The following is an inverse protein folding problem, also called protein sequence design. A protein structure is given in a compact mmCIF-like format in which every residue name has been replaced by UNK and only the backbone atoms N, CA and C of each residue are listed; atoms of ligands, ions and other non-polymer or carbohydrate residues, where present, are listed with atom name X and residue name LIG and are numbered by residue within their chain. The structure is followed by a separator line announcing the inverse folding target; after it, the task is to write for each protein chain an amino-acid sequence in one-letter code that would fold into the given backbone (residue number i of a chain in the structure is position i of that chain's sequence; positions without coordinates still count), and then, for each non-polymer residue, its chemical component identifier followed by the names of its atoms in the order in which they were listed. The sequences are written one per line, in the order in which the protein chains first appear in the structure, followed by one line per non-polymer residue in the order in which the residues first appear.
data_IF_151197710281
#
_entry.id   IF_151197710281
#
_cell.length_a   1.000
_cell.length_b   1.000
_cell.length_c   1.000
_cell.angle_alpha   90.00
_cell.angle_beta   90.00
_cell.angle_gamma   90.00
#
_symmetry.space_group_name_H-M   'P 1'
#
loop_
_entity.id
_entity.type
_entity.pdbx_description
1 polymer ?
#
# COMPACT_ATOMS: atom_id res chain seq x y z
N UNK A 1 0.40 -19.40 20.67
CA UNK A 1 -0.03 -20.52 20.64
C UNK A 1 -0.23 -21.43 19.41
N UNK A 2 -0.70 -20.88 18.07
CA UNK A 2 -0.86 -20.99 16.82
C UNK A 2 0.41 -21.83 15.99
N UNK A 3 1.29 -20.93 16.61
CA UNK A 3 2.74 -21.39 15.98
C UNK A 3 3.56 -21.90 17.51
N UNK A 4 3.17 -22.14 18.31
CA UNK A 4 3.90 -22.59 18.98
C UNK A 4 4.58 -24.65 19.24
N UNK A 5 2.97 -24.85 18.74
CA UNK A 5 3.04 -26.40 18.82
C UNK A 5 2.20 -26.91 17.35
N UNK A 6 2.43 -26.28 16.25
CA UNK A 6 1.94 -27.03 15.23
C UNK A 6 3.67 -26.92 14.30
N UNK A 7 3.32 -27.94 13.54
CA UNK A 7 4.35 -28.21 12.16
C UNK A 7 3.66 -27.61 11.10
N UNK A 8 3.85 -26.59 11.00
CA UNK A 8 3.35 -25.89 10.02
C UNK A 8 4.56 -24.85 8.79
N UNK A 9 4.51 -24.70 7.68
CA UNK A 9 5.63 -24.57 6.71
C UNK A 9 5.09 -22.89 6.33
N UNK A 10 3.51 -23.26 6.35
CA UNK A 10 3.11 -21.37 6.28
C UNK A 10 1.64 -20.91 7.18
N UNK A 11 1.48 -19.38 7.35
CA UNK A 11 0.32 -19.12 7.39
C UNK A 11 -0.37 -18.16 6.50
N UNK A 12 -1.52 -18.36 5.81
CA UNK A 12 -2.39 -17.22 5.30
C UNK A 12 -2.96 -16.28 6.49
N UNK A 13 -2.52 -15.08 6.40
CA UNK A 13 -3.64 -14.24 6.98
C UNK A 13 -4.28 -13.11 6.37
N UNK A 14 -5.55 -13.38 6.96
CA UNK A 14 -6.98 -12.55 6.73
C UNK A 14 -7.70 -11.94 7.75
N UNK A 15 -6.95 -11.77 8.95
CA UNK A 15 -7.01 -10.68 10.18
C UNK A 15 -7.60 -9.27 9.27
N UNK A 16 -8.34 -8.67 10.55
CA UNK A 16 -7.83 -7.12 10.29
C UNK A 16 -6.61 -6.60 9.99
N UNK A 17 -6.70 -5.32 8.99
CA UNK A 17 -4.92 -5.16 8.78
C UNK A 17 -4.47 -4.76 9.48
N UNK A 18 -5.08 -4.02 11.15
CA UNK A 18 -4.09 -3.56 11.88
C UNK A 18 -3.22 -5.02 12.67
N UNK A 19 -3.32 -6.22 12.18
CA UNK A 19 -2.92 -7.29 12.36
C UNK A 19 -1.92 -7.97 11.82
N UNK A 20 -2.05 -7.37 10.48
CA UNK A 20 -1.03 -8.03 9.57
C UNK A 20 0.23 -8.29 9.77
N UNK A 21 1.15 -6.70 10.53
CA UNK A 21 2.45 -6.66 10.53
C UNK A 21 2.85 -7.73 11.30
N UNK A 22 2.12 -7.61 12.65
CA UNK A 22 2.37 -8.06 14.08
C UNK A 22 2.22 -9.84 13.53
N UNK A 23 1.32 -10.43 12.91
CA UNK A 23 1.45 -11.42 12.58
C UNK A 23 2.43 -12.30 11.50
N UNK A 24 2.59 -11.07 10.63
CA UNK A 24 3.47 -11.66 9.27
C UNK A 24 4.67 -12.10 10.16
N UNK A 25 5.58 -10.26 10.98
CA UNK A 25 6.54 -10.28 11.97
C UNK A 25 6.68 -11.85 12.36
N UNK A 26 6.09 -12.08 13.60
CA UNK A 26 6.14 -13.45 14.21
C UNK A 26 5.84 -14.92 13.27
N UNK A 27 5.17 -15.28 12.67
CA UNK A 27 5.36 -16.04 11.74
C UNK A 27 6.74 -16.51 10.96
N UNK A 28 7.05 -14.96 10.74
CA UNK A 28 8.66 -14.82 10.15
C UNK A 28 9.69 -15.46 10.86
N UNK A 29 9.46 -15.21 11.96
CA UNK A 29 10.58 -15.62 13.31
C UNK A 29 10.15 -16.83 13.76
N UNK A 30 8.81 -17.42 13.68
CA UNK A 30 9.01 -19.19 14.16
C UNK A 30 9.02 -20.13 12.83
N UNK A 31 9.90 -18.96 11.84
CA UNK A 31 10.20 -19.75 10.68
C UNK A 31 9.09 -20.11 9.04
N UNK A 32 8.25 -19.94 9.52
CA UNK A 32 6.95 -19.72 8.15
C UNK A 32 7.03 -19.09 7.08
N UNK A 33 6.86 -19.17 5.95
CA UNK A 33 6.37 -18.44 4.78
C UNK A 33 4.69 -18.12 5.25
N UNK A 34 4.51 -16.77 4.57
CA UNK A 34 3.56 -15.97 4.87
C UNK A 34 2.70 -15.71 3.33
N UNK A 35 1.41 -15.83 3.25
CA UNK A 35 0.49 -15.28 2.06
C UNK A 35 -0.32 -14.50 2.77
N UNK A 36 -0.42 -12.89 3.21
CA UNK A 36 -0.82 -12.20 3.60
C UNK A 36 -2.23 -11.10 3.16
N UNK A 37 -3.10 -11.41 3.46
CA UNK A 37 -4.19 -10.19 2.68
C UNK A 37 -4.01 -8.80 2.86
N UNK A 38 -4.78 -8.16 1.40
CA UNK A 38 -4.06 -6.63 1.31
C UNK A 38 -5.28 -5.93 2.40
N UNK A 39 -4.74 -4.80 2.89
CA UNK A 39 -3.72 -3.52 2.69
C UNK A 39 -2.39 -4.58 3.47
N UNK A 40 -1.54 -4.41 3.17
CA UNK A 40 -0.18 -4.81 3.83
C UNK A 40 -0.18 -4.23 5.16
N UNK A 41 -0.40 -3.16 5.80
CA UNK A 41 -0.26 -2.74 6.98
C UNK A 41 -0.83 -1.53 7.35
N UNK A 42 -1.19 -0.84 8.21
CA UNK A 42 -1.64 0.38 8.56
C UNK A 42 -0.40 1.45 8.21
N UNK A 43 0.80 1.23 8.80
CA UNK A 43 1.95 2.33 8.40
C UNK A 43 2.66 1.96 8.13
N UNK A 44 3.49 3.04 7.85
CA UNK A 44 4.48 2.48 6.58
C UNK A 44 5.86 2.01 7.90
N UNK A 45 6.02 2.74 8.96
CA UNK A 45 6.98 1.88 9.93
C UNK A 45 6.50 0.59 10.01
N UNK A 46 5.57 0.03 9.76
CA UNK A 46 5.22 -1.16 9.84
C UNK A 46 5.80 -2.47 8.75
N UNK A 47 5.24 -1.40 7.54
CA UNK A 47 5.69 -2.37 6.38
C UNK A 47 6.92 -2.60 6.05
N UNK A 48 7.94 -1.57 6.47
CA UNK A 48 9.42 -1.63 6.98
C UNK A 48 9.98 -2.68 7.67
N UNK A 49 9.42 -2.89 8.96
CA UNK A 49 9.65 -4.00 9.76
C UNK A 49 9.00 -4.95 9.61
N UNK A 50 8.26 -5.44 8.42
CA UNK A 50 7.85 -6.82 7.67
C UNK A 50 8.52 -7.25 7.11
N UNK A 51 9.11 -5.98 5.81
CA UNK A 51 10.31 -5.98 5.20
C UNK A 51 11.92 -6.56 5.52
N UNK A 52 12.23 -5.92 7.00
CA UNK A 52 13.30 -6.14 7.66
C UNK A 52 13.02 -7.41 8.23
N UNK A 53 12.08 -8.09 9.05
CA UNK A 53 11.82 -9.46 9.35
C UNK A 53 12.04 -10.76 8.25
N UNK A 54 11.43 -10.27 6.64
CA UNK A 54 11.53 -11.29 5.69
C UNK A 54 13.04 -11.22 5.03
N UNK A 55 13.35 -10.61 5.41
CA UNK A 55 15.01 -10.30 5.06
C UNK A 55 15.76 -11.08 5.75
N UNK A 56 15.70 -10.78 7.17
CA UNK A 56 16.51 -11.43 8.28
C UNK A 56 16.42 -13.41 8.40
N UNK A 57 14.89 -13.18 8.63
CA UNK A 57 14.78 -14.73 8.71
C UNK A 57 14.48 -15.80 7.60
N UNK A 58 14.39 -15.07 6.12
CA UNK A 58 15.34 -15.68 5.19
C UNK A 58 13.88 -16.31 4.20
N UNK A 59 12.60 -15.72 4.31
CA UNK A 59 10.99 -16.51 4.92
C UNK A 59 10.39 -16.01 3.46
N UNK A 60 9.85 -16.14 2.71
CA UNK A 60 8.80 -16.29 1.60
C UNK A 60 7.37 -15.50 2.32
N UNK A 61 7.57 -14.08 1.64
CA UNK A 61 6.35 -13.45 1.70
C UNK A 61 5.51 -13.39 0.04
N UNK A 62 4.00 -13.05 0.36
CA UNK A 62 3.40 -12.99 -0.83
C UNK A 62 2.16 -12.06 -0.66
N UNK A 63 1.82 -10.91 -0.93
CA UNK A 63 1.13 -10.03 -0.62
C UNK A 63 -0.51 -10.49 -1.54
N UNK A 64 -1.67 -10.65 -0.62
CA UNK A 64 -3.15 -10.87 -1.85
C UNK A 64 -3.44 -10.04 -2.66
N UNK A 65 -2.21 -9.29 -3.62
CA UNK A 65 -2.88 -8.60 -4.63
C UNK A 65 -2.12 -9.40 -5.85
N UNK A 66 -2.79 -9.47 -6.99
CA UNK A 66 -2.56 -10.30 -7.75
C UNK A 66 -2.51 -9.83 -9.50
N UNK A 67 -3.01 -8.40 -9.18
CA UNK A 67 -3.04 -7.94 -10.62
C UNK A 67 -1.32 -7.86 -11.15
N UNK A 68 -0.74 -7.40 -10.65
CA UNK A 68 0.92 -7.51 -10.85
C UNK A 68 1.57 -8.47 -12.30
N UNK A 69 0.72 -9.85 -11.50
CA UNK A 69 1.21 -11.07 -12.34
C UNK A 69 0.28 -10.81 -13.85
N UNK A 70 -1.23 -10.25 -13.99
CA UNK A 70 -1.34 -9.97 -15.33
C UNK A 70 -0.85 -8.82 -15.98
N UNK A 71 -0.23 -8.22 -15.66
CA UNK A 71 0.42 -6.98 -16.05
C UNK A 71 2.00 -7.22 -16.59
N UNK A 72 2.80 -8.35 -15.77
CA UNK A 72 3.73 -8.33 -16.29
C UNK A 72 3.83 -10.14 -17.13
N UNK A 73 2.75 -10.09 -18.05
CA UNK A 73 1.83 -10.72 -19.20
C UNK A 73 1.77 -9.65 -20.38
N UNK A 74 1.43 -8.25 -19.56
CA UNK A 74 1.05 -7.71 -21.11
C UNK A 74 1.51 -6.85 -21.71
N UNK A 75 1.71 -6.91 -22.81
CA UNK A 75 2.66 -6.38 -23.91
C UNK A 75 2.65 -5.10 -23.92
N UNK A 76 2.00 -4.17 -23.18
CA UNK A 76 1.62 -3.02 -23.04
C UNK A 76 2.39 -2.17 -22.14
N UNK A 77 2.12 -3.03 -20.85
CA UNK A 77 2.68 -3.13 -19.27
C UNK A 77 3.67 -3.27 -19.12
N UNK A 78 4.57 -4.72 -20.34
CA UNK A 78 5.68 -4.81 -20.38
C UNK A 78 6.82 -3.54 -21.07
N UNK A 79 6.46 -3.07 -21.85
CA UNK A 79 6.97 -2.20 -23.16
C UNK A 79 7.29 -0.96 -21.89
N UNK A 80 6.36 -0.58 -21.17
CA UNK A 80 6.18 0.76 -20.09
C UNK A 80 7.18 0.15 -19.26
N UNK A 81 7.46 -0.58 -18.63
CA UNK A 81 8.31 -1.39 -17.95
C UNK A 81 10.07 -1.32 -18.09
N UNK A 82 9.97 -1.71 -19.42
CA UNK A 82 10.94 -1.36 -20.31
C UNK A 82 11.28 0.08 -20.58
N UNK A 83 10.37 1.11 -20.74
CA UNK A 83 10.96 2.15 -21.03
C UNK A 83 11.21 2.80 -19.23
N UNK A 84 10.79 2.48 -18.46
CA UNK A 84 10.93 3.32 -17.48
C UNK A 84 12.51 2.76 -16.40
N UNK A 85 12.94 1.49 -16.54
CA UNK A 85 14.11 0.69 -16.36
C UNK A 85 14.74 1.00 -17.05
N UNK A 86 14.89 1.59 -18.62
CA UNK A 86 16.34 1.87 -19.38
C UNK A 86 16.80 3.03 -18.94
N UNK A 87 16.42 3.39 -18.07
CA UNK A 87 17.31 4.68 -18.11
C UNK A 87 17.28 6.23 -19.17
N UNK A 88 16.76 5.61 -20.48
CA UNK A 88 16.53 6.66 -21.26
C UNK A 88 15.67 7.83 -21.26
N UNK A 89 15.29 8.03 -20.49
CA UNK A 89 13.74 8.57 -20.43
C UNK A 89 14.30 9.40 -19.53
N UNK A 90 14.77 10.72 -20.24
CA UNK A 90 15.74 12.37 -19.43
C UNK A 90 14.78 12.52 -18.37
N UNK A 91 13.52 12.85 -18.52
CA UNK A 91 12.79 13.68 -17.97
C UNK A 91 11.08 12.79 -18.08
N UNK A 92 10.41 12.14 -17.14
CA UNK A 92 9.39 11.41 -17.11
C UNK A 92 8.30 12.73 -16.97
N UNK A 93 7.34 13.21 -17.75
CA UNK A 93 6.11 13.75 -17.53
C UNK A 93 5.12 13.06 -17.70
N UNK A 94 5.27 11.70 -17.54
CA UNK A 94 3.91 10.88 -17.50
C UNK A 94 3.16 11.03 -16.48
N UNK A 95 1.80 10.99 -15.93
CA UNK A 95 0.68 11.25 -15.27
C UNK A 95 -0.03 9.97 -15.47
N UNK A 96 0.15 8.82 -14.67
CA UNK A 96 -0.84 7.68 -14.41
C UNK A 96 -2.21 8.09 -13.45
N UNK A 97 -3.47 8.05 -14.27
CA UNK A 97 -4.64 8.38 -13.23
C UNK A 97 -5.44 7.15 -13.70
N UNK A 98 -6.01 6.77 -12.24
CA UNK A 98 -6.73 5.66 -11.64
C UNK A 98 -7.94 6.93 -10.85
N UNK A 99 -9.18 6.67 -11.67
CA UNK A 99 -10.55 6.93 -11.52
C UNK A 99 -11.33 6.04 -10.99
N UNK A 100 -11.84 6.40 -9.99
CA UNK A 100 -12.92 5.38 -9.11
C UNK A 100 -12.69 3.71 -8.96
N UNK A 101 -13.37 3.38 -8.47
CA UNK A 101 -13.37 1.56 -8.18
C UNK A 101 -12.82 1.55 -6.12
N UNK A 102 -12.29 2.90 -5.56
CA UNK A 102 -11.73 2.92 -4.44
C UNK A 102 -12.81 2.75 -3.03
N UNK A 103 -14.22 2.94 -3.43
CA UNK A 103 -15.01 2.64 -2.64
C UNK A 103 -14.96 3.47 -1.47
N UNK A 104 -14.71 4.83 -1.78
CA UNK A 104 -14.57 6.21 -0.75
C UNK A 104 -15.72 5.99 0.03
N UNK A 105 -17.05 6.20 -0.03
CA UNK A 105 -18.00 6.36 0.76
C UNK A 105 -18.79 5.03 0.95
N UNK A 106 -18.19 3.72 0.48
CA UNK A 106 -18.88 2.81 1.23
C UNK A 106 -17.75 2.67 2.32
N UNK A 107 -16.86 3.16 2.46
CA UNK A 107 -15.64 2.76 3.44
C UNK A 107 -15.42 4.35 4.57
N UNK A 108 -16.18 4.77 4.06
CA UNK A 108 -16.50 5.91 5.13
C UNK A 108 -16.77 6.16 6.46
N UNK A 109 -15.63 6.64 7.50
CA UNK A 109 -16.45 6.22 8.73
C UNK A 109 -17.48 6.85 9.53
N UNK A 110 -18.37 6.58 10.36
CA UNK A 110 -19.20 7.25 10.82
C UNK A 110 -18.74 7.38 11.86
N UNK A 111 -18.53 9.03 12.91
CA UNK A 111 -18.06 9.18 14.40
C UNK A 111 -19.26 9.36 14.67
N UNK A 112 -19.07 9.52 16.33
CA UNK A 112 -19.96 9.99 17.06
C UNK A 112 -21.13 9.08 17.69
N UNK A 113 -21.17 7.44 17.67
CA UNK A 113 -21.60 6.50 17.69
C UNK A 113 -22.11 6.26 19.28
N UNK A 114 -20.58 6.66 20.13
CA UNK A 114 -21.17 6.15 21.23
C UNK A 114 -20.65 5.14 21.83
N UNK A 115 -20.21 4.47 22.80
CA UNK A 115 -19.73 3.17 23.89
C UNK A 115 -21.16 2.42 23.57
N UNK A 116 -20.85 0.62 23.28
CA UNK A 116 -22.44 0.01 23.06
C UNK A 116 -21.86 -1.11 24.10
N UNK A 117 -22.56 -2.53 24.29
CA UNK A 117 -21.95 -3.26 25.05
C UNK A 117 -21.56 -4.27 24.43
N UNK A 118 -20.10 -4.66 24.62
CA UNK A 118 -19.41 -5.62 23.86
C UNK A 118 -20.57 -7.00 23.82
N UNK A 119 -20.59 -7.77 22.73
CA UNK A 119 -21.21 -8.80 22.27
C UNK A 119 -20.69 -10.08 23.54
N UNK A 120 -20.86 -11.00 24.00
CA UNK A 120 -20.48 -12.03 24.55
C UNK A 120 -19.34 -13.01 23.86
N UNK A 121 -19.09 -13.05 22.07
CA UNK A 121 -18.61 -13.69 21.88
C UNK A 121 -17.57 -13.26 21.30
N UNK A 122 -17.40 -11.67 21.37
CA UNK A 122 -16.43 -10.92 21.06
C UNK A 122 -15.31 -10.40 22.76
N UNK A 123 -13.90 -10.87 22.19
CA UNK A 123 -12.69 -10.41 22.89
C UNK A 123 -12.60 -9.44 22.21
N UNK A 124 -13.18 -8.33 23.20
CA UNK A 124 -12.63 -6.55 22.18
C UNK A 124 -11.00 -5.97 22.61
N UNK A 125 -10.38 -6.53 23.27
CA UNK A 125 -9.46 -6.51 24.03
C UNK A 125 -8.22 -7.02 22.76
N UNK A 126 -8.40 -8.27 22.36
CA UNK A 126 -8.03 -8.79 21.61
C UNK A 126 -7.89 -8.56 20.10
N UNK A 127 -9.30 -8.28 19.96
CA UNK A 127 -9.91 -7.41 18.74
C UNK A 127 -8.95 -6.12 18.41
N UNK A 128 -8.74 -5.49 19.34
CA UNK A 128 -7.93 -4.11 19.28
C UNK A 128 -6.90 -4.36 19.23
N UNK A 129 -6.52 -5.69 19.84
CA UNK A 129 -4.81 -5.43 19.36
C UNK A 129 -3.68 -4.28 19.74
N UNK A 130 -3.16 -4.34 18.17
CA UNK A 130 -1.83 -3.78 18.61
C UNK A 130 -2.76 -1.95 18.01
N UNK A 131 -3.90 -1.99 17.93
CA UNK A 131 -4.65 -0.46 17.74
C UNK A 131 -4.76 0.36 19.22
N UNK A 132 -5.25 1.43 18.91
CA UNK A 132 -5.25 2.57 20.62
C UNK A 132 -6.71 1.95 20.69
N UNK A 133 -6.70 0.74 22.17
CA UNK A 133 -7.88 0.81 22.59
C UNK A 133 -9.32 1.72 22.86
N UNK A 134 -10.24 1.35 22.62
CA UNK A 134 -11.44 2.41 22.27
C UNK A 134 -12.61 2.08 22.88
N UNK A 135 -13.49 2.64 23.83
CA UNK A 135 -14.95 1.67 24.19
C UNK A 135 -15.47 1.13 22.72
N UNK A 136 -16.20 0.27 23.03
CA UNK A 136 -16.67 -0.68 21.64
C UNK A 136 -17.69 0.21 21.02
N UNK A 137 -17.76 0.07 19.96
CA UNK A 137 -18.72 0.38 19.14
C UNK A 137 -18.92 -0.42 17.87
N UNK A 138 -19.99 -1.08 17.46
CA UNK A 138 -20.52 -2.40 16.36
C UNK A 138 -19.83 -2.04 15.03
N UNK A 139 -19.50 -0.55 14.77
CA UNK A 139 -19.12 -0.59 13.43
C UNK A 139 -17.34 -0.12 13.30
N UNK A 140 -17.03 -0.26 14.49
CA UNK A 140 -15.32 -0.72 14.68
C UNK A 140 -15.41 -2.71 14.46
N UNK A 141 -16.37 -2.61 14.09
CA UNK A 141 -15.92 -4.30 13.67
C UNK A 141 -16.26 -4.46 12.42
N UNK A 142 -16.38 -6.13 11.83
CA UNK A 142 -16.97 -5.91 10.67
C UNK A 142 -16.44 -5.92 9.70
N UNK A 143 -17.50 -5.43 8.39
CA UNK A 143 -16.63 -4.46 7.50
C UNK A 143 -16.56 -3.04 7.04
N UNK A 144 -17.17 -2.68 8.35
CA UNK A 144 -17.17 -1.21 8.75
C UNK A 144 -15.82 -0.55 9.95
N UNK A 145 -14.91 -1.33 10.05
CA UNK A 145 -13.75 -0.97 10.81
C UNK A 145 -12.76 -0.16 9.67
N UNK A 146 -12.83 -0.96 8.43
CA UNK A 146 -12.18 -0.09 7.62
C UNK A 146 -12.43 1.46 7.55
N UNK A 147 -13.55 2.32 8.02
CA UNK A 147 -13.79 3.33 7.98
C UNK A 147 -13.55 4.07 9.07
N UNK A 148 -12.14 3.26 9.94
CA UNK A 148 -11.28 4.31 11.37
C UNK A 148 -9.59 4.12 10.99
N UNK A 149 -9.42 5.12 11.28
CA UNK A 149 -8.11 5.27 11.14
C UNK A 149 -7.24 4.13 11.95
N UNK A 150 -7.69 4.09 13.44
CA UNK A 150 -6.78 2.98 14.30
C UNK A 150 -6.81 1.50 13.28
N UNK A 151 -7.71 1.40 12.29
CA UNK A 151 -7.60 -0.49 12.15
C UNK A 151 -7.14 -0.52 10.50
N UNK A 152 -7.35 0.82 9.81
CA UNK A 152 -7.48 0.77 8.21
C UNK A 152 -7.41 1.99 7.59
N UNK A 153 -7.67 2.40 6.63
CA UNK A 153 -7.32 3.87 5.91
C UNK A 153 -8.59 3.68 4.76
N UNK A 154 -9.83 3.66 5.11
CA UNK A 154 -10.92 3.13 4.68
C UNK A 154 -10.75 3.18 3.51
N UNK A 155 -11.74 2.92 1.95
CA UNK A 155 -11.38 2.51 0.69
C UNK A 155 -10.04 2.91 -0.02
N UNK A 156 -9.38 3.60 0.44
CA UNK A 156 -7.73 4.50 -0.15
C UNK A 156 -7.15 2.85 0.40
N UNK A 157 -7.12 2.42 1.59
CA UNK A 157 -6.22 1.59 1.64
C UNK A 157 -7.21 -0.07 1.42
N UNK A 158 -8.03 0.03 1.46
CA UNK A 158 -9.05 -1.13 0.91
C UNK A 158 -8.66 -1.72 -0.42
N UNK A 159 -9.16 -1.08 -1.31
CA UNK A 159 -9.11 -1.34 -2.66
C UNK A 159 -7.64 -0.40 -3.44
N UNK A 160 -7.41 0.59 -2.95
CA UNK A 160 -6.53 0.97 -3.76
C UNK A 160 -5.01 0.11 -3.55
N UNK A 161 -4.89 -0.99 -2.74
CA UNK A 161 -3.64 -1.44 -3.31
C UNK A 161 -3.74 -2.45 -3.97
N UNK A 162 -5.11 -3.37 -4.32
CA UNK A 162 -5.49 -3.77 -6.07
C UNK A 162 -5.54 -3.43 -7.06
N UNK A 163 -5.22 -1.62 -7.17
CA UNK A 163 -5.10 -0.60 -8.00
C UNK A 163 -3.63 -0.45 -7.92
N UNK A 164 -2.85 -0.38 -7.56
CA UNK A 164 -1.74 0.45 -7.20
C UNK A 164 -0.31 -0.41 -7.17
N UNK A 165 -0.61 -1.60 -6.61
CA UNK A 165 0.21 -2.58 -6.96
C UNK A 165 0.64 -3.04 -7.97
N UNK A 166 -0.15 -3.25 -9.66
CA UNK A 166 -0.16 -3.47 -10.65
C UNK A 166 0.78 -2.90 -11.06
N UNK A 167 0.35 -1.76 -10.89
CA UNK A 167 0.48 0.20 -11.78
C UNK A 167 2.22 0.50 -11.32
N UNK A 168 2.50 -0.31 -9.83
CA UNK A 168 3.99 -0.02 -9.55
C UNK A 168 5.20 -0.34 -10.02
N UNK A 169 4.50 -2.26 -10.58
CA UNK A 169 4.86 -2.87 -11.28
C UNK A 169 5.24 -1.99 -12.47
N UNK A 170 4.51 -2.00 -13.40
CA UNK A 170 4.50 -1.80 -14.74
C UNK A 170 5.37 -0.04 -14.84
N UNK A 171 5.72 0.88 -13.81
CA UNK A 171 6.49 1.94 -13.81
C UNK A 171 7.70 1.66 -13.39
N UNK A 172 7.86 0.38 -12.91
CA UNK A 172 9.15 0.38 -12.65
C UNK A 172 9.93 0.89 -10.74
N UNK A 173 8.43 1.16 -10.16
CA UNK A 173 8.28 1.98 -8.90
C UNK A 173 8.50 0.93 -7.57
N UNK A 174 8.82 -0.49 -7.69
CA UNK A 174 8.58 -1.20 -6.52
C UNK A 174 10.01 -1.01 -5.56
N UNK A 175 10.85 -0.20 -6.11
CA UNK A 175 12.33 -0.09 -5.14
C UNK A 175 12.20 1.92 -4.42
N UNK A 176 10.68 2.72 -4.63
CA UNK A 176 10.73 3.54 -4.01
C UNK A 176 9.45 4.50 -3.93
N UNK A 177 9.48 5.58 -3.45
CA UNK A 177 7.83 5.97 -3.25
C UNK A 177 7.84 7.50 -3.52
N UNK A 178 6.78 8.18 -3.36
CA UNK A 178 6.48 9.52 -4.18
C UNK A 178 6.77 10.44 -3.01
N UNK A 179 8.05 11.50 -3.52
CA UNK A 179 8.80 12.73 -3.20
C UNK A 179 7.66 13.52 -2.53
N UNK A 180 6.40 14.01 -3.56
CA UNK A 180 5.39 14.91 -2.94
C UNK A 180 4.15 14.27 -3.31
N UNK A 181 3.14 14.84 -1.96
CA UNK A 181 1.70 14.08 -2.07
C UNK A 181 1.03 15.46 -2.10
N UNK A 182 0.16 15.56 -2.78
CA UNK A 182 -0.75 16.97 -2.88
C UNK A 182 -2.36 16.56 -3.01
N UNK A 183 -3.10 16.62 -1.97
CA UNK A 183 -4.32 15.99 -1.97
C UNK A 183 -5.63 17.51 -2.13
N UNK A 184 -6.27 16.97 -2.38
CA UNK A 184 -7.80 17.77 -2.73
C UNK A 184 -9.08 17.05 -2.38
N UNK A 185 -9.27 17.34 -0.40
CA UNK A 185 -10.31 16.46 0.25
C UNK A 185 -10.59 18.12 1.13
N UNK A 186 -11.96 17.78 1.64
CA UNK A 186 -12.35 18.37 2.75
C UNK A 186 -11.44 18.31 3.54
N UNK A 187 -11.77 18.90 5.24
CA UNK A 187 -11.26 18.68 6.35
C UNK A 187 -11.34 17.58 6.86
N UNK A 188 -10.28 17.03 7.20
CA UNK A 188 -10.80 15.30 8.07
C UNK A 188 -11.00 15.27 9.47
N UNK A 189 -11.91 13.77 9.55
CA UNK A 189 -11.80 14.07 10.76
C UNK A 189 -11.13 12.94 11.82
N UNK A 190 -10.74 13.24 12.57
CA UNK A 190 -9.55 13.08 14.07
C UNK A 190 -9.89 11.60 13.65
N UNK A 191 -10.59 10.89 13.89
CA UNK A 191 -10.83 9.29 14.28
C UNK A 191 -11.20 8.30 12.87
N UNK A 192 -12.12 9.26 11.72
CA UNK A 192 -12.66 8.28 10.81
C UNK A 192 -12.12 8.88 9.52
N UNK A 193 -11.64 8.15 8.66
CA UNK A 193 -11.83 8.56 7.40
C UNK A 193 -13.04 9.43 6.77
N UNK A 194 -12.87 10.05 5.14
CA UNK A 194 -14.15 10.65 4.83
C UNK A 194 -14.03 10.69 3.44
N UNK A 195 -14.67 11.15 2.83
CA UNK A 195 -14.46 11.50 1.34
C UNK A 195 -13.42 12.25 0.49
N UNK A 196 -13.07 12.08 -0.87
CA UNK A 196 -11.76 13.30 -1.14
C UNK A 196 -12.19 13.10 -2.22
N UNK A 197 -11.46 14.31 -3.19
CA UNK A 197 -11.63 14.27 -4.71
C UNK A 197 -10.67 13.52 -5.23
N UNK A 198 -9.34 14.05 -5.34
CA UNK A 198 -8.07 13.06 -5.77
C UNK A 198 -6.89 13.52 -4.99
N UNK A 199 -5.85 13.15 -5.04
CA UNK A 199 -4.40 13.33 -4.91
C UNK A 199 -3.80 12.64 -5.61
N UNK A 200 -2.55 13.55 -6.10
CA UNK A 200 -1.54 13.88 -6.97
C UNK A 200 -0.25 13.16 -6.25
N UNK A 201 0.64 12.26 -6.39
CA UNK A 201 1.57 11.50 -5.85
C UNK A 201 2.59 11.55 -6.84
N UNK A 202 3.74 12.20 -6.90
CA UNK A 202 4.95 12.84 -7.93
C UNK A 202 5.96 11.84 -7.37
N UNK A 203 6.96 11.62 -7.95
CA UNK A 203 8.51 10.69 -7.93
C UNK A 203 9.40 11.10 -8.22
N UNK A 204 10.32 11.49 -7.74
CA UNK A 204 11.48 11.66 -8.28
C UNK A 204 11.93 12.22 -9.40
N UNK A 205 12.27 10.94 -10.57
CA UNK A 205 11.77 11.37 -11.85
C UNK A 205 11.11 11.94 -12.54
N UNK A 206 10.33 12.70 -11.82
CA UNK A 206 8.80 13.24 -12.35
C UNK A 206 7.43 12.78 -13.01
N UNK A 207 7.67 11.46 -12.52
CA UNK A 207 6.47 10.35 -12.83
C UNK A 207 5.70 10.89 -11.91
N UNK A 208 3.98 10.94 -12.26
CA UNK A 208 2.86 11.30 -11.36
C UNK A 208 1.69 9.72 -11.05
N UNK A 209 1.45 8.99 -10.00
CA UNK A 209 0.18 9.05 -10.12
C UNK A 209 -0.60 9.61 -9.44
N UNK A 210 -2.13 9.71 -9.95
CA UNK A 210 -3.07 10.07 -9.32
C UNK A 210 -4.37 9.75 -9.32
N UNK A 211 -4.66 9.70 -7.65
CA UNK A 211 -5.66 8.80 -7.68
C UNK A 211 -7.06 9.84 -7.27
N UNK A 212 -8.01 9.71 -8.01
CA UNK A 212 -9.31 9.84 -7.98
C UNK A 212 -10.41 9.28 -7.63
N UNK A 213 -11.14 9.49 -6.59
CA UNK A 213 -12.02 8.99 -6.15
C UNK A 213 -13.17 8.97 -7.22
N UNK A 214 -13.73 9.95 -7.58
CA UNK A 214 -15.18 10.02 -8.33
C UNK A 214 -16.35 10.01 -7.54
N UNK A 215 -16.00 10.34 -6.49
CA UNK A 215 -17.53 10.22 -5.48
C UNK A 215 -17.46 11.41 -4.80
N UNK A 216 -16.77 12.31 -5.00
CA UNK A 216 -16.71 13.63 -3.60
C UNK A 216 -15.86 14.68 -4.90
N UNK A 217 -16.38 15.88 -4.85
CA UNK A 217 -15.39 17.18 -5.28
C UNK A 217 -15.19 17.01 -6.75
N UNK A 218 -14.14 18.33 -7.19
CA UNK A 218 -14.04 18.05 -9.02
C UNK A 218 -12.91 17.35 -9.19
N UNK A 219 -13.18 16.96 -10.43
CA UNK A 219 -12.33 15.67 -10.81
C UNK A 219 -10.55 16.34 -11.30
N UNK A 220 -9.97 15.62 -11.80
CA UNK A 220 -8.62 16.26 -11.73
C UNK A 220 -8.28 16.68 -12.90
N UNK A 221 -7.76 17.53 -13.39
CA UNK A 221 -7.42 18.14 -14.62
C UNK A 221 -6.86 16.79 -15.46
N UNK A 222 -7.88 16.54 -16.66
CA UNK A 222 -7.34 15.16 -17.45
C UNK A 222 -6.82 15.67 -18.66
N UNK A 223 -6.49 16.95 -18.64
CA UNK A 223 -5.61 17.56 -20.11
C UNK A 223 -3.92 17.59 -20.05
N UNK A 224 -3.70 17.33 -18.05
CA UNK A 224 -2.56 17.06 -17.70
C UNK A 224 -2.06 15.48 -17.94
N UNK A 225 -3.11 14.89 -17.92
CA UNK A 225 -3.26 13.30 -18.13
C UNK A 225 -2.59 12.95 -19.18
N UNK A 226 -1.30 11.95 -18.97
CA UNK A 226 -0.54 11.13 -20.70
C UNK A 226 0.35 10.41 -19.88
N UNK A 227 0.33 9.11 -20.44
CA UNK A 227 1.05 7.93 -20.50
C UNK A 227 2.07 7.79 -20.55
N UNK A 228 3.22 6.87 -20.62
CA UNK A 228 4.54 6.71 -21.11
C UNK A 228 4.37 6.09 -22.49
N UNK A 229 5.02 6.49 -23.49
CA UNK A 229 4.91 6.60 -25.02
C UNK A 229 6.35 5.82 -25.50
N UNK A 230 6.87 5.09 -26.63
CA UNK A 230 7.92 5.19 -27.48
C UNK A 230 8.07 6.80 -27.57
N UNK A 231 7.07 7.45 -27.95
CA UNK A 231 7.62 8.40 -29.01
C UNK A 231 7.92 9.79 -28.05
N UNK A 232 7.86 9.41 -26.57
CA UNK A 232 9.04 9.99 -25.93
C UNK A 232 10.25 9.99 -26.09
N UNK A 233 10.65 9.12 -26.91
CA UNK A 233 12.24 8.65 -27.15
C UNK A 233 12.44 9.34 -28.17
N UNK A 234 14.00 9.03 -28.58
CA UNK A 234 14.57 9.39 -30.26
C UNK A 234 14.19 7.72 -30.64
N UNK A 235 14.42 8.20 -32.10
CA UNK A 235 14.09 6.96 -32.75
C UNK A 235 15.07 5.71 -32.40
N UNK A 236 16.42 6.21 -32.44
CA UNK A 236 17.49 4.84 -31.38
C UNK A 236 17.32 4.43 -30.42
N UNK A 237 16.51 5.18 -29.57
CA UNK A 237 16.50 5.08 -27.76
C UNK A 237 15.22 3.87 -28.13
N UNK A 238 14.07 4.12 -28.97
CA UNK A 238 13.25 3.40 -29.23
C UNK A 238 13.47 1.93 -29.93
N UNK A 239 14.71 1.83 -30.75
CA UNK A 239 15.09 0.31 -31.34
C UNK A 239 15.69 -0.42 -30.07
N UNK A 240 16.45 0.44 -29.06
CA UNK A 240 17.17 -0.27 -27.90
C UNK A 240 16.19 -0.38 -26.97
N UNK A 241 14.76 0.11 -26.55
CA UNK A 241 14.13 -0.47 -26.02
C UNK A 241 13.02 -1.48 -26.62
N UNK A 242 12.77 -1.77 -28.11
CA UNK A 242 12.21 -2.82 -28.81
C UNK A 242 13.19 -4.04 -28.38
N UNK A 243 14.84 -3.36 -28.29
CA UNK A 243 15.54 -5.03 -27.98
C UNK A 243 16.04 -5.41 -26.77
N UNK A 244 15.59 -4.97 -25.97
CA UNK A 244 15.73 -5.30 -24.34
C UNK A 244 14.97 -6.54 -24.28
N UNK A 245 15.34 -7.34 -23.25
CA UNK A 245 14.71 -8.48 -23.23
C UNK A 245 13.65 -8.30 -22.31
N UNK A 246 12.81 -9.24 -22.32
CA UNK A 246 11.71 -9.47 -21.52
C UNK A 246 11.78 -9.58 -20.05
N UNK A 247 11.42 -8.50 -19.36
CA UNK A 247 11.35 -9.09 -17.86
C UNK A 247 11.41 -10.38 -17.33
N UNK A 248 11.74 -10.70 -16.34
CA UNK A 248 12.11 -12.36 -15.84
C UNK A 248 10.29 -11.77 -15.08
N UNK A 249 9.84 -13.86 -15.46
CA UNK A 249 8.43 -13.63 -15.02
C UNK A 249 8.90 -13.87 -13.45
N UNK A 250 7.44 -12.88 -12.80
CA UNK A 250 6.83 -13.24 -11.51
C UNK A 250 6.49 -14.73 -11.12
N UNK A 251 7.12 -15.13 -10.28
CA UNK A 251 6.91 -16.33 -9.35
C UNK A 251 5.88 -16.57 -8.58
N UNK A 252 5.11 -17.22 -8.69
CA UNK A 252 3.77 -17.30 -7.58
C UNK A 252 4.12 -17.37 -6.09
N UNK A 253 3.75 -17.51 -5.26
CA UNK A 253 3.33 -17.49 -4.29
C UNK A 253 4.30 -19.33 -3.42
N UNK A 254 3.38 -20.41 -4.46
CA UNK A 254 3.63 -21.55 -4.40
C UNK A 254 5.19 -21.99 -5.28
N UNK A 255 5.45 -21.32 -6.08
CA UNK A 255 6.87 -21.26 -6.72
C UNK A 255 7.79 -20.86 -6.16
N UNK A 256 8.06 -19.52 -5.73
CA UNK A 256 8.61 -18.76 -4.97
C UNK A 256 9.28 -19.77 -3.61
N UNK A 257 8.13 -20.48 -2.76
CA UNK A 257 8.45 -20.93 -1.75
C UNK A 257 9.12 -22.50 -2.10
N UNK A 258 8.71 -23.08 -3.22
CA UNK A 258 9.13 -24.44 -4.13
C UNK A 258 11.07 -23.88 -4.21
N UNK A 259 11.47 -22.77 -4.49
CA UNK A 259 12.73 -22.58 -5.11
C UNK A 259 13.01 -21.52 -4.27
N UNK A 260 12.83 -21.24 -3.17
CA UNK A 260 13.20 -20.52 -2.07
C UNK A 260 13.78 -18.65 -2.98
N UNK A 261 12.74 -18.84 -3.25
CA UNK A 261 13.26 -17.11 -3.99
C UNK A 261 11.79 -15.90 -3.83
N UNK A 262 12.42 -14.87 -4.36
CA UNK A 262 11.05 -14.02 -4.05
C UNK A 262 9.72 -14.18 -4.64
N UNK A 263 8.75 -14.00 -4.11
CA UNK A 263 7.30 -13.66 -4.62
C UNK A 263 7.77 -12.67 -5.19
N UNK A 264 6.37 -12.70 -6.55
CA UNK A 264 6.10 -11.18 -7.46
C UNK A 264 5.67 -10.56 -6.95
N UNK A 265 4.36 -10.60 -5.53
CA UNK A 265 4.06 -9.46 -4.60
C UNK A 265 5.17 -9.40 -3.29
N UNK A 266 6.37 -9.86 -3.30
CA UNK A 266 7.25 -9.80 -2.60
C UNK A 266 7.51 -8.48 -1.42
N UNK A 267 8.28 -8.97 0.22
CA UNK A 267 7.69 -7.67 0.97
C UNK A 267 7.89 -6.18 0.53
N UNK A 268 9.16 -6.04 -0.13
CA UNK A 268 9.78 -5.01 -0.31
C UNK A 268 8.64 -4.37 -1.45
N UNK A 269 8.17 -4.74 -2.57
CA UNK A 269 7.21 -4.62 -3.61
C UNK A 269 5.79 -4.52 -2.79
N UNK A 270 5.42 -4.95 -2.14
CA UNK A 270 4.27 -4.65 -1.34
C UNK A 270 4.09 -3.72 -0.31
N UNK A 271 5.11 -3.30 -0.07
CA UNK A 271 5.82 -2.16 0.93
C UNK A 271 5.70 -0.67 0.41
N UNK A 272 6.08 -0.55 -0.75
CA UNK A 272 6.07 0.08 -1.42
C UNK A 272 5.12 0.67 -2.13
N UNK A 273 4.19 -0.15 -2.50
CA UNK A 273 2.56 -0.22 -2.84
C UNK A 273 1.91 0.20 -1.91
N UNK A 274 1.92 -0.31 -0.68
CA UNK A 274 1.09 0.48 0.91
C UNK A 274 1.31 1.54 1.17
N UNK A 275 3.09 2.15 0.96
CA UNK A 275 3.39 3.39 1.32
C UNK A 275 2.54 4.81 0.89
N UNK A 276 2.26 4.28 -0.86
CA UNK A 276 1.60 5.04 -1.64
C UNK A 276 0.05 5.99 -1.08
N UNK A 277 -0.60 4.66 -0.77
CA UNK A 277 -1.68 4.23 0.22
C UNK A 277 -1.63 5.10 1.55
N UNK A 278 -0.67 4.96 2.40
CA UNK A 278 -0.33 5.82 3.67
C UNK A 278 -0.40 6.78 3.76
N UNK A 279 1.08 7.29 2.68
CA UNK A 279 1.07 8.80 2.30
C UNK A 279 0.03 9.39 1.45
N UNK A 280 -0.50 8.83 0.76
CA UNK A 280 -1.85 9.97 0.17
C UNK A 280 -2.66 10.11 1.44
N UNK A 281 -3.00 9.27 2.30
CA UNK A 281 -4.52 9.22 3.49
C UNK A 281 -3.47 10.02 4.64
N UNK A 282 -2.32 10.10 4.95
CA UNK A 282 -1.79 11.56 5.84
C UNK A 282 -1.63 12.71 4.96
N UNK A 283 -1.88 12.75 3.63
CA UNK A 283 -1.57 14.32 3.22
C UNK A 283 -3.37 14.35 2.90
N UNK A 284 -4.01 13.80 2.93
CA UNK A 284 -5.46 14.05 3.28
C UNK A 284 -6.26 14.36 4.58
N UNK A 285 -5.46 13.98 5.43
CA UNK A 285 -5.61 13.68 6.96
C UNK A 285 -5.26 14.58 7.56
N UNK A 286 -4.39 15.20 6.98
CA UNK A 286 -3.02 16.92 7.37
C UNK A 286 -4.03 17.76 6.36
N UNK A 287 -4.73 17.79 5.02
CA UNK A 287 -5.37 18.54 4.67
C UNK A 287 -4.07 19.63 3.34
N UNK A 288 -2.87 19.16 3.26
CA UNK A 288 -2.02 20.00 3.19
C UNK A 288 -0.96 19.06 1.64
N UNK A 289 0.16 19.61 1.06
CA UNK A 289 0.76 18.88 0.46
C UNK A 289 2.02 18.62 1.42
N UNK A 290 2.29 17.46 1.39
CA UNK A 290 3.66 16.24 2.17
C UNK A 290 5.14 16.64 1.21
N UNK A 291 5.82 16.95 1.13
CA UNK A 291 7.19 16.35 0.99
C UNK A 291 7.67 15.39 1.70
N UNK A 292 8.41 14.20 1.08
CA UNK A 292 8.78 12.56 1.75
C UNK A 292 10.02 12.04 1.14
N UNK A 293 10.95 11.59 2.02
CA UNK A 293 12.25 11.05 1.45
C UNK A 293 12.02 9.85 1.14
N UNK A 294 12.20 9.25 0.02
CA UNK A 294 11.79 7.74 -0.11
C UNK A 294 12.56 6.79 0.59
N UNK A 295 13.86 7.24 0.69
CA UNK A 295 14.94 6.61 1.15
C UNK A 295 15.37 6.20 2.81
N UNK A 296 14.74 7.77 3.81
CA UNK A 296 15.07 7.45 4.78
C UNK A 296 13.30 7.36 5.19
N UNK A 297 12.71 7.45 4.80
CA UNK A 297 11.06 6.70 4.99
C UNK A 297 10.62 7.69 5.98
N UNK A 298 10.93 9.09 5.59
CA UNK A 298 10.36 10.63 6.51
C UNK A 298 9.89 11.65 6.04
N UNK A 299 8.98 12.27 6.59
CA UNK A 299 8.42 13.01 5.90
C UNK A 299 9.90 14.59 5.79
N UNK A 300 9.88 15.64 4.93
CA UNK A 300 11.33 16.34 5.36
C UNK A 300 10.72 17.50 6.12
N UNK A 301 11.37 18.42 6.93
CA UNK A 301 11.09 18.67 7.85
C UNK A 301 9.67 19.25 8.61
N UNK A 302 9.03 18.12 9.08
CA UNK A 302 7.67 18.06 8.90
C UNK A 302 7.38 16.70 10.14
N UNK A 303 7.99 17.63 11.45
CA UNK A 303 7.59 17.01 13.10
C UNK A 303 6.27 16.46 13.27
N UNK A 304 5.16 16.81 12.59
CA UNK A 304 3.67 16.68 12.78
C UNK A 304 3.32 15.23 12.26
N UNK A 305 3.93 15.63 10.44
CA UNK A 305 3.47 14.36 9.37
C UNK A 305 4.39 13.03 9.79
N UNK A 306 5.45 12.84 10.29
CA UNK A 306 6.33 11.69 10.72
C UNK A 306 5.86 11.26 12.04
N UNK A 307 4.58 11.93 12.79
CA UNK A 307 4.08 11.24 14.06
C UNK A 307 3.53 9.98 13.62
N UNK A 308 2.55 10.60 12.21
CA UNK A 308 1.65 9.28 12.12
C UNK A 308 2.31 8.31 11.05
N UNK A 309 3.23 8.30 10.49
CA UNK A 309 4.51 7.10 10.17
C UNK A 309 4.93 5.82 11.00
N UNK A 310 4.87 6.42 11.91
CA UNK A 310 4.77 5.18 13.12
C UNK A 310 4.26 5.19 14.14
N UNK A 311 2.99 5.36 14.56
CA UNK A 311 2.39 5.47 16.14
C UNK A 311 2.28 4.31 17.07
N UNK A 312 2.44 4.99 17.97
CA UNK A 312 2.43 3.76 18.90
C UNK A 312 1.11 2.84 18.93
N UNK A 313 2.02 1.81 19.38
CA UNK A 313 1.36 0.40 20.00
C UNK A 313 1.10 0.56 21.11
N UNK A 314 -0.45 -0.25 21.16
CA UNK A 314 -1.17 -0.42 22.63
C UNK A 314 -0.44 -1.59 23.05
N UNK A 315 0.21 -1.84 24.21
CA UNK A 315 1.08 -2.35 25.16
C UNK A 315 -0.10 -3.92 25.08
N UNK A 316 0.33 -5.26 24.90
CA UNK A 316 2.04 -5.44 24.87
C UNK A 316 2.42 -5.51 23.52
N UNK A 317 2.09 -5.03 22.58
CA UNK A 317 2.25 -5.75 20.92
C UNK A 317 3.26 -4.10 20.78
N UNK A 318 4.30 -4.87 19.51
CA UNK A 318 4.97 -4.00 19.48
C UNK A 318 5.94 -4.49 18.28
N UNK A 319 6.92 -3.82 16.99
CA UNK A 319 7.09 -3.91 16.54
C UNK A 319 8.56 -3.75 15.76
#
# INVERSE_FOLDING_TARGET
RLLEGQDLDLVAIAAPPHWHAIISIVAAEAGMDVLCEKPMTRFVAEGRAVVNAFKRYGRVYQIGTFGRFNRSKDKSSILKHKIMTSGLLKECTAVRMKKGGLKVKQWSGTPGIGPQTIPDALDWDLYCGPSPWKPYESRRTGGTHRGYWDYEGGGMCDMGQHHFDPEQWTYAKDHTSPVEITPFAPPSHPEVTGMWAWVELKYADGFKFVMESGEWGPSYDRHSVRDVSLDDLSRDDQDKIKSMPEPKPLLSFGEAVKQRKQAGGHPEAAHRAACILHLANLAIRLGRKLKYDPDKEVFINDNEANRFLNPPMSAPWRI
#
